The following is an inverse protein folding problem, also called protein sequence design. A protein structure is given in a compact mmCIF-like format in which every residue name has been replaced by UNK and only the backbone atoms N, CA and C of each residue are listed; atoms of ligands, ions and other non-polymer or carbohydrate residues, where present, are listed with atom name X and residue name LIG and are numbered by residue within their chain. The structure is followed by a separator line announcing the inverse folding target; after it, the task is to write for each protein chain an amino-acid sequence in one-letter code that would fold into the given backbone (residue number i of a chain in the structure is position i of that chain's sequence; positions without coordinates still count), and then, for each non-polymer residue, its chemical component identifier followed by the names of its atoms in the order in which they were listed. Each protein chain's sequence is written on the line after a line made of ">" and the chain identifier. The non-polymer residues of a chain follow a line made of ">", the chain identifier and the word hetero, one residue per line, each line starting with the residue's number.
data_IF_057903268439
#
_entry.id   IF_057903268439
#
_cell.length_a   1.000
_cell.length_b   1.000
_cell.length_c   1.000
_cell.angle_alpha   90.00
_cell.angle_beta   90.00
_cell.angle_gamma   90.00
#
_symmetry.space_group_name_H-M   'P 1'
#
loop_
_entity.id
_entity.type
_entity.pdbx_description
1 polymer ?
#
# COMPACT_ATOMS: atom_id res chain seq x y z
N UNK A 1 -4.47 6.34 19.54
CA UNK A 1 -5.35 5.77 18.18
C UNK A 1 -5.01 4.45 17.87
N UNK A 2 -4.99 3.50 18.49
CA UNK A 2 -4.47 2.10 18.19
C UNK A 2 -3.34 1.81 17.64
N UNK A 3 -2.02 1.55 17.67
CA UNK A 3 -1.33 0.89 16.97
C UNK A 3 -1.96 -0.35 16.03
N UNK A 4 -2.11 -0.64 14.77
CA UNK A 4 -2.86 -1.43 14.43
C UNK A 4 -1.63 -2.60 14.23
N UNK A 5 -1.94 -3.96 14.56
CA UNK A 5 -1.55 -5.13 14.52
C UNK A 5 -0.34 -5.44 13.14
N UNK A 6 0.72 -5.37 13.24
CA UNK A 6 1.44 -5.44 12.41
C UNK A 6 0.75 -6.24 10.66
N UNK A 7 0.98 -6.01 9.97
CA UNK A 7 0.51 -6.32 8.89
C UNK A 7 0.27 -7.74 8.44
N UNK A 8 -0.51 -8.76 8.03
CA UNK A 8 -0.76 -9.80 7.86
C UNK A 8 0.35 -10.00 6.24
N UNK A 9 1.25 -10.36 5.95
CA UNK A 9 2.02 -11.11 4.72
C UNK A 9 1.61 -12.33 3.96
N UNK A 10 1.01 -12.29 3.04
CA UNK A 10 1.34 -13.48 2.30
C UNK A 10 2.18 -13.13 1.21
N UNK A 11 2.89 -14.40 0.98
CA UNK A 11 3.87 -14.09 -0.37
C UNK A 11 3.33 -14.67 -1.26
N UNK A 12 3.31 -14.44 -2.84
CA UNK A 12 3.12 -15.43 -3.84
C UNK A 12 3.62 -15.36 -4.78
N UNK A 13 4.23 -16.45 -4.87
CA UNK A 13 5.44 -17.30 -5.81
C UNK A 13 5.21 -17.30 -7.01
N UNK A 14 5.35 -16.34 -7.68
CA UNK A 14 5.66 -16.47 -9.19
C UNK A 14 6.86 -16.50 -10.14
N UNK A 15 7.70 -17.63 -9.22
CA UNK A 15 8.94 -17.76 -9.52
C UNK A 15 9.69 -16.13 -9.04
N UNK A 16 10.75 -15.84 -10.51
CA UNK A 16 11.56 -14.50 -10.36
C UNK A 16 10.47 -12.96 -9.80
N UNK A 17 9.18 -13.45 -10.22
CA UNK A 17 8.15 -11.97 -10.07
C UNK A 17 7.29 -12.30 -8.55
N UNK A 18 8.20 -12.84 -7.82
CA UNK A 18 7.12 -12.92 -6.28
C UNK A 18 7.37 -11.80 -5.78
N UNK A 19 5.82 -11.86 -5.14
CA UNK A 19 5.79 -10.64 -4.30
C UNK A 19 4.74 -10.60 -3.26
N UNK A 20 4.89 -9.19 -2.21
CA UNK A 20 3.96 -9.82 -0.75
C UNK A 20 2.88 -8.91 -0.81
N UNK A 21 1.82 -9.49 -0.76
CA UNK A 21 1.10 -8.97 0.04
C UNK A 21 0.51 -8.66 1.16
N UNK A 22 0.38 -6.93 1.63
CA UNK A 22 0.11 -6.67 2.89
C UNK A 22 -1.29 -5.88 3.35
N UNK A 23 -1.82 -7.18 4.14
CA UNK A 23 -3.08 -7.33 4.79
C UNK A 23 -3.31 -6.81 5.77
N UNK A 24 -4.10 -5.89 6.51
CA UNK A 24 -3.80 -4.97 7.71
C UNK A 24 -4.96 -3.86 7.50
N UNK A 25 -5.40 -3.56 8.71
CA UNK A 25 -6.29 -2.04 8.61
C UNK A 25 -5.19 -0.74 8.86
N UNK A 26 -6.06 0.24 8.30
CA UNK A 26 -5.02 1.46 8.05
C UNK A 26 -3.78 1.66 7.42
N UNK A 27 -3.58 0.61 6.66
CA UNK A 27 -2.32 0.63 5.83
C UNK A 27 -1.79 1.31 4.65
N UNK A 28 -3.53 2.35 4.26
CA UNK A 28 -3.33 3.17 3.61
C UNK A 28 -2.36 4.80 3.49
N UNK A 29 -2.53 4.84 5.13
CA UNK A 29 -2.04 6.09 5.79
C UNK A 29 -0.50 6.08 5.92
N UNK A 30 -0.02 4.44 5.78
CA UNK A 30 1.43 4.77 5.48
C UNK A 30 2.14 4.11 4.38
N UNK A 31 0.90 4.29 3.28
CA UNK A 31 1.10 3.93 1.34
C UNK A 31 2.52 4.22 1.68
N UNK A 32 3.32 5.49 2.36
CA UNK A 32 4.37 6.11 1.48
C UNK A 32 5.49 5.55 2.15
N UNK A 33 5.49 4.34 3.10
CA UNK A 33 6.88 4.28 4.00
C UNK A 33 6.56 2.75 3.19
N UNK A 34 5.77 2.45 2.84
CA UNK A 34 5.74 0.85 2.14
C UNK A 34 6.26 0.71 0.84
N UNK A 35 5.58 2.03 0.42
CA UNK A 35 6.17 1.85 -1.27
C UNK A 35 7.55 2.20 -1.07
N UNK A 36 7.86 3.07 -0.09
CA UNK A 36 9.71 3.45 0.04
C UNK A 36 10.11 2.75 -0.01
N UNK A 37 9.90 1.43 0.75
CA UNK A 37 10.55 0.07 1.14
C UNK A 37 10.89 -0.60 -0.65
N UNK A 38 9.93 -0.44 -1.27
CA UNK A 38 9.88 -1.30 -2.23
C UNK A 38 10.57 -0.67 -3.52
N UNK A 39 10.43 0.99 -3.70
CA UNK A 39 10.78 1.60 -4.88
C UNK A 39 11.20 3.02 -3.67
N UNK A 40 12.24 2.98 -3.50
CA UNK A 40 13.32 3.83 -3.17
C UNK A 40 13.79 5.26 -3.97
N UNK A 41 13.02 6.67 -3.55
CA UNK A 41 13.05 7.75 -4.29
C UNK A 41 12.12 7.94 -6.08
N UNK A 42 11.53 6.95 -5.53
CA UNK A 42 10.62 7.24 -7.07
C UNK A 42 9.27 8.15 -6.97
N UNK A 43 9.43 9.10 -7.97
CA UNK A 43 8.36 9.83 -8.51
C UNK A 43 7.10 8.86 -8.80
N UNK A 44 6.15 9.14 -7.92
CA UNK A 44 5.07 8.00 -8.24
C UNK A 44 3.59 8.46 -9.02
N UNK A 45 2.99 8.40 -9.39
CA UNK A 45 0.90 8.59 -9.68
C UNK A 45 0.27 8.11 -9.42
N UNK A 46 -1.27 8.21 -9.06
CA UNK A 46 -1.91 7.66 -8.75
C UNK A 46 -3.07 7.73 -9.68
N UNK A 47 -3.12 6.51 -10.16
CA UNK A 47 -4.19 6.31 -11.10
C UNK A 47 -5.79 5.21 -10.36
N UNK A 48 -6.46 6.08 -10.75
CA UNK A 48 -7.75 5.61 -9.82
C UNK A 48 -8.99 6.15 -10.35
N UNK A 49 -10.14 5.69 -9.83
CA UNK A 49 -11.58 5.96 -10.87
C UNK A 49 -12.24 6.75 -9.66
N UNK A 50 -13.65 7.55 -10.43
CA UNK A 50 -13.94 8.71 -9.78
C UNK A 50 -14.63 8.34 -8.30
N UNK A 51 -14.77 7.37 -8.13
CA UNK A 51 -15.40 6.54 -7.06
C UNK A 51 -14.62 6.35 -6.28
N UNK A 52 -13.33 5.31 -6.31
CA UNK A 52 -12.35 4.98 -5.23
C UNK A 52 -11.30 6.39 -4.80
N UNK A 53 -11.52 7.33 -5.59
CA UNK A 53 -10.55 8.45 -5.73
C UNK A 53 -11.81 9.44 -4.91
N UNK A 54 -13.16 9.70 -4.69
CA UNK A 54 -14.24 10.10 -3.75
C UNK A 54 -13.70 9.44 -2.40
N UNK A 55 -13.67 8.20 -2.59
CA UNK A 55 -13.66 7.42 -0.71
C UNK A 55 -12.65 7.05 -0.31
N UNK A 56 -10.94 7.60 -0.80
CA UNK A 56 -9.96 7.03 -0.65
C UNK A 56 -8.76 7.76 -0.48
N UNK A 57 -8.61 8.66 -1.87
CA UNK A 57 -7.33 9.41 -2.28
C UNK A 57 -7.42 10.36 -1.25
N UNK A 58 -8.33 11.12 -0.41
CA UNK A 58 -7.79 12.06 0.69
C UNK A 58 -7.26 11.39 1.94
N UNK A 59 -7.33 10.12 2.16
CA UNK A 59 -6.52 9.45 3.00
C UNK A 59 -4.95 8.62 2.32
N UNK A 60 -4.83 8.92 1.24
CA UNK A 60 -3.70 8.87 0.43
C UNK A 60 -2.81 9.73 0.31
N UNK A 61 -3.51 10.83 0.18
CA UNK A 61 -2.76 12.28 0.04
C UNK A 61 -2.19 12.74 0.72
#
# INVERSE_FOLDING_TARGET
>A
MTDPAPPRIVTVGLGDRAYEILIGANLLDRAGEELGKVLPRARIAVITDENVAAAHLPRLL
#
